data_IF_737747820608
#
_entry.id   IF_737747820608
#
_cell.length_a   1.000
_cell.length_b   1.000
_cell.length_c   1.000
_cell.angle_alpha   90.00
_cell.angle_beta   90.00
_cell.angle_gamma   90.00
#
_symmetry.space_group_name_H-M   'P 1'
#
loop_
_entity.id
_entity.type
_entity.pdbx_description
1 polymer ?
#
# COMPACT_ATOMS: atom_id res chain seq x y z
N UNK A 1 21.40 -7.29 2.95
CA UNK A 1 20.59 -6.25 3.67
C UNK A 1 19.11 -6.94 3.44
N UNK A 2 18.58 -7.25 5.01
CA UNK A 2 17.33 -7.85 4.99
C UNK A 2 16.05 -6.89 5.02
N UNK A 3 15.18 -6.45 5.04
CA UNK A 3 14.01 -5.38 5.01
C UNK A 3 12.45 -6.29 5.25
N UNK A 4 12.15 -6.23 6.51
CA UNK A 4 10.59 -6.26 6.47
C UNK A 4 10.06 -5.07 6.43
N UNK A 5 8.81 -5.87 5.41
CA UNK A 5 7.60 -4.91 5.11
C UNK A 5 6.47 -4.90 5.83
N UNK A 6 5.67 -4.42 5.67
CA UNK A 6 4.15 -4.25 6.12
C UNK A 6 3.52 -3.40 5.72
N UNK A 7 2.20 -4.06 5.37
CA UNK A 7 1.01 -3.39 4.80
C UNK A 7 -0.05 -3.49 5.45
N UNK A 8 -0.65 -2.56 5.61
CA UNK A 8 -2.69 -2.59 6.49
C UNK A 8 -3.27 -1.67 6.01
N UNK A 9 -2.94 -0.66 4.71
CA UNK A 9 -3.72 0.67 4.34
C UNK A 9 -4.91 -0.05 3.56
N UNK A 10 -4.60 -1.54 2.90
CA UNK A 10 -5.95 -1.41 2.30
C UNK A 10 -6.79 -2.71 2.41
N UNK A 11 -7.94 -3.35 2.27
CA UNK A 11 -8.67 -4.48 2.69
C UNK A 11 -8.04 -5.68 3.27
N UNK A 12 -6.36 -5.86 2.17
CA UNK A 12 -5.76 -6.65 2.42
C UNK A 12 -4.76 -6.61 3.18
N UNK A 13 -4.26 -7.41 4.25
CA UNK A 13 -2.67 -6.61 5.22
C UNK A 13 -1.90 -8.18 4.85
N UNK A 14 -0.32 -6.95 4.81
CA UNK A 14 0.81 -8.30 4.34
C UNK A 14 2.13 -8.15 4.72
N UNK A 15 2.58 -9.10 5.07
CA UNK A 15 3.97 -8.94 5.38
C UNK A 15 4.93 -9.76 4.42
N UNK A 16 5.95 -9.00 4.28
CA UNK A 16 7.23 -9.36 3.28
C UNK A 16 8.32 -9.59 3.72
N UNK A 17 9.55 -10.08 3.48
CA UNK A 17 10.85 -9.68 3.45
C UNK A 17 11.60 -10.25 2.41
N UNK A 18 12.68 -9.17 2.40
CA UNK A 18 13.24 -8.98 0.81
C UNK A 18 14.65 -8.72 1.26
N UNK A 19 15.22 -9.17 0.58
CA UNK A 19 16.94 -9.38 1.06
C UNK A 19 17.40 -9.08 -0.04
N UNK A 20 18.22 -7.65 -0.53
CA UNK A 20 18.98 -7.42 -1.87
C UNK A 20 18.21 -7.43 -2.79
N UNK A 21 17.09 -6.44 -2.62
CA UNK A 21 16.22 -6.01 -3.38
C UNK A 21 15.46 -7.47 -4.24
N UNK A 22 15.76 -8.55 -3.40
CA UNK A 22 14.45 -10.22 -3.99
C UNK A 22 13.86 -10.44 -3.01
N UNK A 23 12.52 -10.66 -3.17
CA UNK A 23 11.62 -11.20 -2.01
C UNK A 23 12.32 -12.84 -2.08
N UNK A 24 11.98 -12.48 -0.60
CA UNK A 24 12.70 -13.82 0.13
C UNK A 24 11.44 -14.50 0.79
N UNK A 25 9.94 -14.08 1.45
CA UNK A 25 8.74 -14.23 1.77
C UNK A 25 7.61 -13.82 1.74
N UNK A 26 6.86 -13.58 1.70
CA UNK A 26 5.86 -12.80 2.03
C UNK A 26 4.54 -13.72 1.96
N UNK A 27 3.41 -13.08 2.84
CA UNK A 27 2.39 -13.57 3.17
C UNK A 27 1.22 -12.54 3.33
N UNK A 28 -0.08 -12.92 2.87
CA UNK A 28 -1.29 -11.95 2.75
C UNK A 28 -2.12 -12.59 3.29
N UNK A 29 -2.94 -11.73 3.94
CA UNK A 29 -4.21 -11.67 4.56
C UNK A 29 -5.75 -11.10 3.94
N UNK A 30 -6.45 -11.81 3.17
CA UNK A 30 -7.66 -10.92 2.48
C UNK A 30 -9.01 -11.45 3.51
N UNK A 31 -9.13 -10.36 4.14
CA UNK A 31 -10.84 -10.21 5.02
C UNK A 31 -11.83 -11.19 3.76
N UNK A 32 -11.96 -10.84 2.95
CA UNK A 32 -12.98 -10.96 2.06
C UNK A 32 -13.00 -12.52 1.72
N UNK A 33 -11.62 -12.90 1.43
CA UNK A 33 -11.72 -14.57 1.22
C UNK A 33 -12.17 -15.24 2.63
N UNK A 34 -11.36 -14.90 3.67
CA UNK A 34 -11.91 -16.08 4.81
C UNK A 34 -13.21 -15.85 5.43
N UNK A 35 -13.61 -14.86 5.17
CA UNK A 35 -15.39 -14.57 5.86
C UNK A 35 -16.21 -15.78 4.89
N UNK A 36 -15.86 -15.95 3.43
CA UNK A 36 -15.72 -17.09 2.65
C UNK A 36 -15.95 -18.60 2.72
N UNK A 37 -14.73 -18.82 4.05
CA UNK A 37 -14.13 -20.09 4.22
C UNK A 37 -14.67 -20.89 5.14
N UNK A 38 -15.63 -20.07 5.93
CA UNK A 38 -16.72 -20.71 7.38
C UNK A 38 -16.02 -21.26 8.56
N UNK A 39 -14.68 -20.24 8.47
CA UNK A 39 -13.53 -20.31 10.07
C UNK A 39 -14.34 -19.83 10.93
N UNK A 40 -15.22 -20.08 11.76
CA UNK A 40 -15.92 -19.55 13.30
C UNK A 40 -14.61 -18.71 13.96
N UNK A 41 -13.42 -18.92 13.83
CA UNK A 41 -12.22 -18.53 14.53
C UNK A 41 -11.73 -17.22 14.31
N UNK A 42 -11.44 -17.87 12.67
CA UNK A 42 -10.44 -16.49 12.00
C UNK A 42 -11.46 -15.34 11.00
N UNK A 43 -12.85 -15.52 11.21
CA UNK A 43 -13.37 -14.39 10.22
C UNK A 43 -14.09 -13.09 10.82
N UNK A 44 -13.74 -12.76 12.44
CA UNK A 44 -12.94 -11.66 13.14
C UNK A 44 -12.13 -11.10 13.25
N UNK A 45 -10.87 -11.73 12.56
CA UNK A 45 -9.49 -10.95 12.81
C UNK A 45 -9.60 -9.34 12.27
N UNK A 46 -9.32 -8.85 13.33
CA UNK A 46 -8.91 -6.91 13.02
C UNK A 46 -7.43 -7.32 12.66
N UNK A 47 -6.77 -6.25 12.22
CA UNK A 47 -5.70 -6.09 11.91
C UNK A 47 -4.79 -5.99 12.68
N UNK A 48 -4.85 -5.43 13.76
CA UNK A 48 -4.23 -5.82 14.78
C UNK A 48 -3.87 -7.23 15.92
N UNK A 49 -5.07 -7.99 15.29
CA UNK A 49 -4.77 -9.55 15.47
C UNK A 49 -3.88 -10.46 14.52
N UNK A 50 -4.03 -9.80 13.36
CA UNK A 50 -3.50 -10.57 12.41
C UNK A 50 -1.76 -10.11 11.90
N UNK A 51 -1.50 -9.08 12.57
CA UNK A 51 0.08 -8.43 12.39
C UNK A 51 1.11 -9.04 12.49
N UNK A 52 1.07 -9.41 13.99
CA UNK A 52 2.28 -9.96 14.31
C UNK A 52 2.21 -11.55 13.88
N UNK A 53 1.12 -12.37 13.39
CA UNK A 53 1.46 -13.16 13.06
C UNK A 53 1.95 -13.22 11.68
N UNK A 54 1.27 -12.63 10.77
CA UNK A 54 1.83 -12.45 9.54
C UNK A 54 3.29 -11.88 9.30
N UNK A 55 4.01 -10.85 10.39
CA UNK A 55 5.52 -10.92 10.43
C UNK A 55 6.05 -12.51 11.03
N UNK A 56 5.81 -13.03 11.82
CA UNK A 56 6.06 -14.16 12.49
C UNK A 56 6.07 -15.08 11.56
N UNK A 57 4.97 -15.57 10.43
CA UNK A 57 5.02 -16.04 9.43
C UNK A 57 6.05 -16.03 8.19
N UNK A 58 6.13 -15.06 7.66
CA UNK A 58 7.41 -14.78 6.95
C UNK A 58 8.58 -14.65 7.91
N UNK A 59 9.10 -14.30 8.89
CA UNK A 59 9.74 -14.55 9.58
C UNK A 59 10.61 -16.06 9.47
N UNK A 60 9.45 -16.97 10.21
CA UNK A 60 9.75 -18.15 9.88
C UNK A 60 9.89 -19.02 8.26
N UNK A 61 9.22 -18.58 7.40
CA UNK A 61 9.76 -18.93 5.86
C UNK A 61 10.65 -18.58 5.10
N UNK A 62 11.34 -17.52 5.87
CA UNK A 62 12.38 -17.06 5.50
C UNK A 62 13.50 -17.42 6.29
N UNK A 63 13.44 -18.29 7.07
CA UNK A 63 14.36 -19.09 8.18
C UNK A 63 15.01 -17.55 9.02
N UNK A 64 14.62 -16.31 9.13
CA UNK A 64 15.13 -14.97 9.48
C UNK A 64 14.35 -14.46 10.78
N UNK A 65 15.72 -14.41 11.99
CA UNK A 65 15.31 -14.20 13.33
C UNK A 65 15.24 -12.22 13.28
N UNK A 66 14.32 -11.66 14.36
CA UNK A 66 14.27 -10.40 13.98
C UNK A 66 15.89 -9.83 14.37
N UNK A 67 16.56 -10.23 14.53
CA UNK A 67 18.40 -9.80 15.09
C UNK A 67 18.86 -9.63 13.59
N UNK A 68 18.70 -10.38 12.72
CA UNK A 68 18.92 -10.21 11.38
C UNK A 68 18.57 -9.23 11.08
N UNK A 69 17.24 -8.61 10.83
CA UNK A 69 16.77 -7.34 10.07
C UNK A 69 17.93 -6.34 10.18
N UNK A 70 17.65 -5.55 8.89
CA UNK A 70 18.69 -4.21 8.76
C UNK A 70 17.58 -3.04 9.03
N UNK A 71 16.32 -3.20 8.76
CA UNK A 71 15.04 -2.42 8.72
C UNK A 71 13.68 -2.59 8.14
N UNK A 72 13.10 -1.90 8.74
CA UNK A 72 11.26 -2.00 8.49
C UNK A 72 11.14 -0.80 7.75
N UNK A 73 10.11 -1.31 6.98
CA UNK A 73 9.41 -0.93 6.03
C UNK A 73 8.05 -1.07 5.96
N UNK A 74 6.80 0.61 5.99
CA UNK A 74 5.38 0.52 5.95
C UNK A 74 4.82 1.53 5.38
N UNK A 75 3.28 0.96 4.83
CA UNK A 75 2.55 1.61 4.24
C UNK A 75 2.25 3.13 5.04
N UNK A 76 2.22 4.09 4.70
CA UNK A 76 2.23 4.49 5.72
C UNK A 76 0.74 5.99 5.49
N UNK A 77 0.55 5.40 3.78
CA UNK A 77 -1.09 5.88 3.32
C UNK A 77 -1.18 6.67 2.33
N UNK A 78 -1.99 6.76 1.44
CA UNK A 78 -2.98 6.83 1.55
C UNK A 78 -3.87 5.49 2.16
N UNK A 79 -4.97 5.44 2.74
CA UNK A 79 -5.71 3.92 3.15
C UNK A 79 -6.89 3.73 4.32
N UNK A 80 -6.59 2.77 4.68
CA UNK A 80 -7.70 2.14 6.37
C UNK A 80 -6.81 3.13 7.21
N UNK A 81 -7.60 3.91 7.67
CA UNK A 81 -7.39 4.59 9.14
C UNK A 81 -6.61 4.24 10.29
N UNK A 82 -7.55 2.89 10.68
CA UNK A 82 -7.39 2.00 11.80
C UNK A 82 -5.87 1.20 11.28
N UNK A 83 -6.14 0.52 10.27
CA UNK A 83 -4.50 -0.24 9.11
C UNK A 83 -3.63 0.37 9.24
N UNK A 84 -3.23 1.78 8.76
CA UNK A 84 -2.37 2.80 9.44
C UNK A 84 -1.98 2.82 9.96
N UNK A 85 -2.59 2.73 11.43
CA UNK A 85 -1.98 3.29 12.79
C UNK A 85 -1.78 1.97 13.66
N UNK A 86 -2.23 0.27 13.04
CA UNK A 86 -1.95 -1.00 13.63
C UNK A 86 -0.39 -0.84 13.07
N UNK A 87 -0.15 -0.82 11.75
CA UNK A 87 1.08 -1.17 11.39
C UNK A 87 2.01 -0.54 11.80
N UNK A 88 1.97 1.02 11.77
CA UNK A 88 2.61 1.88 12.14
C UNK A 88 3.16 1.65 13.65
N UNK A 89 1.93 1.75 14.91
CA UNK A 89 2.22 1.21 15.31
C UNK A 89 2.98 -0.38 16.35
N UNK A 90 2.99 -1.13 15.40
CA UNK A 90 3.43 -2.14 15.46
C UNK A 90 5.13 -2.27 15.08
N UNK A 91 5.63 -1.78 14.07
CA UNK A 91 6.45 -1.33 13.40
C UNK A 91 7.56 -0.44 14.11
N UNK A 92 6.92 0.70 14.51
CA UNK A 92 7.19 1.45 15.72
C UNK A 92 7.60 0.99 16.97
N UNK A 93 7.05 -0.40 17.73
CA UNK A 93 7.39 -1.07 18.93
C UNK A 93 8.71 -1.84 18.35
N UNK A 94 8.59 -2.56 16.95
CA UNK A 94 9.74 -3.16 17.21
C UNK A 94 10.91 -2.92 16.92
N UNK A 95 10.90 -1.71 15.79
CA UNK A 95 12.12 -0.68 15.54
C UNK A 95 12.53 -0.34 16.89
N UNK A 96 11.79 0.50 18.11
CA UNK A 96 11.98 0.68 19.27
C UNK A 96 13.22 0.02 20.19
N UNK A 97 12.27 -1.33 20.49
CA UNK A 97 13.02 -2.80 20.81
C UNK A 97 14.52 -3.00 20.14
N UNK A 98 14.37 -3.10 19.15
CA UNK A 98 15.80 -3.27 18.29
C UNK A 98 16.58 -2.64 17.54
N UNK A 99 16.27 -1.30 18.14
CA UNK A 99 17.25 -0.24 17.35
C UNK A 99 17.72 -0.07 15.69
N UNK A 100 16.15 -0.68 15.18
CA UNK A 100 16.11 -0.64 13.25
C UNK A 100 15.62 1.10 13.09
N UNK A 101 16.15 0.90 11.95
CA UNK A 101 16.03 2.19 10.96
C UNK A 101 14.39 1.65 10.18
N UNK A 102 13.68 2.97 10.34
CA UNK A 102 12.13 2.69 9.54
C UNK A 102 12.67 3.88 8.39
N UNK A 103 11.17 3.34 7.36
CA UNK A 103 11.09 3.67 5.96
C UNK A 103 9.41 3.78 6.28
N UNK A 104 9.25 5.02 5.77
CA UNK A 104 7.39 5.07 5.84
C UNK A 104 7.61 5.26 4.26
N UNK A 105 6.54 4.21 3.26
CA UNK A 105 6.15 4.71 1.99
C UNK A 105 4.89 4.54 1.68
N UNK A 106 4.69 5.46 0.69
CA UNK A 106 3.10 5.63 0.38
C UNK A 106 2.72 4.67 -0.52
N UNK A 107 1.48 4.58 0.03
CA UNK A 107 0.50 3.28 -0.61
C UNK A 107 0.43 3.56 -1.93
N UNK A 108 0.02 4.73 -2.29
CA UNK A 108 0.09 5.01 -3.74
C UNK A 108 0.94 4.57 -4.71
N UNK A 109 2.22 4.62 -4.09
CA UNK A 109 3.55 4.40 -4.90
C UNK A 109 4.13 3.17 -4.89
N UNK A 110 3.52 2.54 -3.84
CA UNK A 110 3.59 1.02 -3.42
C UNK A 110 3.20 0.08 -4.44
N UNK A 111 1.60 0.48 -4.67
CA UNK A 111 0.53 -0.23 -5.29
C UNK A 111 1.06 -0.24 -6.79
N UNK A 112 1.81 1.25 -7.67
CA UNK A 112 2.13 1.38 -9.04
C UNK A 112 3.56 0.66 -8.92
N UNK A 113 3.91 0.29 -7.90
CA UNK A 113 5.68 -0.28 -7.99
C UNK A 113 5.28 -1.88 -8.16
N UNK A 114 4.12 -2.42 -7.92
CA UNK A 114 4.15 -4.08 -8.14
C UNK A 114 3.92 -4.08 -9.65
N UNK A 115 3.42 -3.00 -10.30
CA UNK A 115 3.15 -3.35 -11.77
C UNK A 115 4.85 -3.11 -12.76
N UNK A 116 5.94 -4.54 -12.64
CA UNK A 116 6.63 -4.11 -13.32
C UNK A 116 7.27 -4.31 -15.15
N UNK A 117 6.31 -4.94 -15.32
CA UNK A 117 6.11 -5.54 -16.07
C UNK A 117 5.64 -4.56 -17.50
N UNK A 118 5.03 -3.21 -17.59
CA UNK A 118 4.69 -2.12 -17.84
C UNK A 118 5.72 -0.96 -18.43
N UNK A 119 5.24 -0.52 -19.40
CA UNK A 119 5.84 0.96 -20.28
C UNK A 119 4.43 1.83 -19.93
N UNK A 120 4.98 3.00 -19.78
CA UNK A 120 4.28 4.25 -20.15
C UNK A 120 3.12 4.34 -19.04
N UNK A 121 1.85 4.92 -18.67
CA UNK A 121 0.99 5.32 -17.96
C UNK A 121 0.52 4.31 -16.40
N UNK A 122 0.95 4.88 -15.20
CA UNK A 122 0.46 3.74 -14.59
C UNK A 122 -0.58 4.55 -13.60
N UNK A 123 -1.76 4.64 -13.66
CA UNK A 123 -2.92 5.15 -12.86
C UNK A 123 -2.93 4.56 -11.17
N UNK A 124 -2.77 4.49 -10.18
CA UNK A 124 -3.31 4.13 -9.06
C UNK A 124 -4.44 4.84 -8.06
N UNK A 125 -5.17 3.58 -7.82
CA UNK A 125 -6.24 4.19 -7.03
C UNK A 125 -6.92 3.14 -5.78
N UNK A 126 -7.12 3.71 -4.91
CA UNK A 126 -7.48 3.10 -3.86
C UNK A 126 -8.94 3.64 -3.37
N UNK A 127 -9.95 2.58 -2.93
CA UNK A 127 -11.05 3.10 -2.70
C UNK A 127 -11.32 3.78 -1.27
N UNK A 128 -11.51 5.60 -1.77
CA UNK A 128 -11.79 6.63 -0.51
C UNK A 128 -13.07 6.29 -0.20
N UNK A 129 -14.37 5.26 -0.59
CA UNK A 129 -15.63 5.76 -0.56
C UNK A 129 -15.87 6.65 -1.22
N UNK A 130 -17.46 6.60 -0.96
CA UNK A 130 -18.39 8.09 -1.69
C UNK A 130 -18.53 8.07 -3.02
N UNK A 131 -17.50 7.86 -3.66
CA UNK A 131 -17.66 7.91 -4.92
C UNK A 131 -15.88 8.75 -5.13
N UNK A 132 -15.05 8.18 -4.23
CA UNK A 132 -13.81 9.27 -4.39
C UNK A 132 -13.06 8.06 -4.09
N UNK A 133 -11.93 8.21 -4.56
CA UNK A 133 -10.43 8.04 -4.45
C UNK A 133 -9.25 8.47 -4.10
N UNK A 134 -8.35 7.58 -3.81
CA UNK A 134 -6.78 8.16 -3.28
C UNK A 134 -6.15 7.77 -4.93
N UNK A 135 -5.60 9.05 -5.43
CA UNK A 135 -5.29 8.57 -6.62
C UNK A 135 -3.75 9.51 -6.84
N UNK A 136 -3.20 8.79 -7.84
CA UNK A 136 -2.06 9.07 -8.28
C UNK A 136 -1.61 8.38 -9.45
N UNK A 137 -0.74 9.61 -10.55
CA UNK A 137 -0.39 8.67 -11.51
C UNK A 137 1.27 8.87 -11.39
N UNK A 138 1.61 7.91 -12.03
CA UNK A 138 3.16 7.35 -11.96
C UNK A 138 3.24 6.98 -13.25
N UNK A 139 4.90 6.96 -14.02
CA UNK A 139 5.11 6.58 -15.19
C UNK A 139 6.50 5.69 -15.11
N UNK A 140 6.10 4.87 -15.64
CA UNK A 140 7.07 3.82 -15.91
C UNK A 140 8.09 3.40 -17.08
N UNK A 141 9.19 3.74 -17.24
CA UNK A 141 10.29 3.28 -17.87
C UNK A 141 11.40 2.48 -17.65
N UNK A 142 10.99 1.25 -18.09
CA UNK A 142 11.94 0.04 -17.39
C UNK A 142 11.90 -0.55 -15.84
N UNK A 143 13.09 -0.25 -15.62
CA UNK A 143 12.61 -0.61 -14.18
C UNK A 143 12.24 0.54 -13.12
N UNK A 144 12.75 2.44 -13.75
CA UNK A 144 12.26 3.31 -13.46
C UNK A 144 10.84 3.81 -13.44
N UNK A 145 10.20 3.88 -12.02
CA UNK A 145 8.70 4.48 -11.90
C UNK A 145 9.05 5.69 -11.43
N UNK A 146 8.93 6.79 -11.91
CA UNK A 146 8.55 8.04 -11.85
C UNK A 146 6.90 8.55 -11.12
N UNK A 147 6.84 9.58 -10.21
CA UNK A 147 5.65 10.20 -10.03
C UNK A 147 5.50 10.94 -10.90
N UNK A 148 4.33 11.03 -11.59
CA UNK A 148 3.75 12.46 -12.68
C UNK A 148 2.44 13.68 -12.07
N UNK A 149 1.78 12.65 -10.88
CA UNK A 149 1.31 13.78 -10.46
C UNK A 149 1.09 13.60 -8.77
N UNK A 150 0.64 15.02 -8.34
CA UNK A 150 0.50 14.78 -6.47
C UNK A 150 -0.32 13.52 -6.34
N UNK A 151 -0.57 12.95 -4.91
CA UNK A 151 -1.24 12.11 -4.43
C UNK A 151 -2.49 12.97 -3.48
N UNK A 152 -3.81 12.81 -4.20
CA UNK A 152 -4.94 13.32 -3.53
C UNK A 152 -5.89 12.13 -3.61
N UNK A 153 -7.13 13.09 -2.62
CA UNK A 153 -8.21 11.88 -2.73
C UNK A 153 -9.44 13.21 -3.83
N UNK A 154 -9.70 12.68 -5.12
CA UNK A 154 -10.58 13.09 -6.00
C UNK A 154 -12.04 12.04 -5.77
N UNK A 155 -12.74 12.66 -7.09
CA UNK A 155 -13.82 11.92 -7.45
C UNK A 155 -13.86 11.00 -8.45
N UNK A 156 -14.16 10.04 -8.99
CA UNK A 156 -13.56 8.99 -10.19
C UNK A 156 -13.38 9.65 -10.94
N UNK A 157 -14.53 10.42 -11.52
CA UNK A 157 -14.52 11.14 -12.03
C UNK A 157 -13.49 12.13 -13.01
N UNK A 158 -13.00 12.56 -11.89
CA UNK A 158 -12.06 13.71 -11.84
C UNK A 158 -10.14 12.56 -11.65
N UNK A 159 -10.16 11.51 -11.46
CA UNK A 159 -9.09 10.86 -11.73
C UNK A 159 -9.35 10.25 -13.20
N UNK A 160 -10.56 9.96 -13.68
CA UNK A 160 -10.32 9.45 -15.13
C UNK A 160 -9.80 10.94 -15.90
N UNK A 161 -10.10 11.94 -15.89
CA UNK A 161 -9.69 12.98 -16.89
C UNK A 161 -8.46 13.37 -16.47
N UNK A 162 -7.55 13.21 -15.51
CA UNK A 162 -6.24 13.52 -14.90
C UNK A 162 -5.73 12.57 -15.92
N UNK A 163 -6.15 10.70 -16.18
CA UNK A 163 -5.52 9.80 -16.79
C UNK A 163 -6.10 10.35 -18.19
N UNK A 164 -6.74 10.58 -18.68
CA UNK A 164 -6.66 11.18 -20.22
C UNK A 164 -5.63 12.51 -20.19
N UNK A 165 -5.89 13.35 -19.61
CA UNK A 165 -4.62 14.78 -19.68
C UNK A 165 -3.52 14.25 -19.85
N UNK A 166 -2.75 12.74 -19.13
CA UNK A 166 -1.83 12.42 -19.27
C UNK A 166 -0.99 11.97 -20.45
N UNK A 167 -2.23 12.19 -21.75
CA UNK A 167 -1.79 11.21 -23.03
C UNK A 167 -2.06 10.13 -23.38
N UNK A 168 -2.34 9.21 -21.93
CA UNK A 168 -2.02 7.80 -22.51
C UNK A 168 -3.58 7.45 -22.79
N UNK A 169 -3.66 6.83 -24.15
CA UNK A 169 -5.56 6.24 -24.66
C UNK A 169 -5.30 4.60 -23.91
N UNK A 170 -4.33 3.99 -23.52
CA UNK A 170 -4.45 2.81 -22.97
C UNK A 170 -4.04 2.28 -21.47
N UNK A 171 -4.13 3.47 -20.33
CA UNK A 171 -3.71 3.58 -19.67
C UNK A 171 -3.71 1.92 -18.53
N UNK A 172 -2.67 1.54 -17.73
CA UNK A 172 -2.95 0.65 -16.72
C UNK A 172 -3.82 1.22 -15.40
N UNK A 173 -4.12 0.61 -14.89
CA UNK A 173 -5.34 1.44 -13.77
C UNK A 173 -5.30 -0.01 -12.67
N UNK A 174 -4.33 0.51 -11.92
CA UNK A 174 -4.48 -0.74 -9.92
C UNK A 174 -5.16 -0.07 -9.25
N UNK A 175 -5.33 -1.10 -8.10
CA UNK A 175 -5.94 -1.29 -7.11
C UNK A 175 -7.50 -1.15 -6.43
N UNK A 176 -7.90 -1.91 -5.18
CA UNK A 176 -8.98 -1.52 -5.14
C UNK A 176 -9.91 -0.71 -5.57
N UNK A 177 -9.67 0.53 -5.70
CA UNK A 177 -10.29 1.87 -6.30
C UNK A 177 -10.30 1.65 -7.80
N UNK A 178 -9.40 0.79 -8.45
CA UNK A 178 -10.11 0.27 -10.03
C UNK A 178 -10.71 -0.75 -10.21
N UNK A 179 -11.04 -1.62 -9.26
CA UNK A 179 -11.86 -2.76 -9.46
C UNK A 179 -13.08 -2.25 -8.99
N UNK A 180 -13.50 -1.48 -7.56
CA UNK A 180 -14.50 -0.30 -7.54
C UNK A 180 -15.32 0.17 -8.60
N UNK A 181 -14.46 0.61 -9.53
CA UNK A 181 -14.56 1.98 -10.53
C UNK A 181 -14.96 0.98 -11.57
N UNK A 182 -14.75 -0.25 -12.07
CA UNK A 182 -14.20 -0.77 -13.16
C UNK A 182 -15.03 -0.16 -14.27
N UNK A 183 -16.07 -0.44 -14.44
CA UNK A 183 -17.27 0.21 -15.46
C UNK A 183 -17.36 1.45 -15.95
N UNK A 184 -16.15 2.38 -15.12
CA UNK A 184 -17.11 3.71 -15.45
C UNK A 184 -15.58 3.80 -15.90
N UNK A 185 -14.45 3.46 -15.46
CA UNK A 185 -13.05 3.32 -16.38
C UNK A 185 -12.81 2.93 -17.72
N UNK A 186 -13.55 1.61 -17.79
CA UNK A 186 -13.48 0.81 -19.47
C UNK A 186 -14.61 1.88 -19.79
N UNK A 187 -15.51 2.11 -19.74
CA UNK A 187 -16.57 3.22 -20.55
C UNK A 187 -15.68 4.29 -20.91
N UNK A 188 -14.86 5.08 -20.00
CA UNK A 188 -14.24 6.51 -19.97
C UNK A 188 -13.09 6.34 -20.88
N UNK A 189 -12.36 4.61 -21.49
CA UNK A 189 -11.31 4.37 -22.50
C UNK A 189 -11.55 3.76 -23.41
N UNK A 190 -13.03 3.32 -23.40
CA UNK A 190 -13.54 2.58 -24.60
C UNK A 190 -13.17 0.78 -24.69
N UNK A 191 -12.78 0.30 -23.51
CA UNK A 191 -12.55 -0.67 -23.03
C UNK A 191 -10.68 -0.82 -23.58
N UNK A 192 -10.48 0.29 -23.46
CA UNK A 192 -8.51 0.14 -23.52
C UNK A 192 -8.00 0.59 -22.19
N UNK A 193 -8.16 0.87 -21.86
CA UNK A 193 -7.44 0.59 -19.88
C UNK A 193 -7.42 -1.14 -19.56
N UNK A 194 -6.28 -1.39 -18.98
CA UNK A 194 -5.95 -2.35 -18.46
C UNK A 194 -6.09 -1.89 -17.10
N UNK A 195 -7.24 -3.04 -16.40
CA UNK A 195 -7.83 -2.50 -14.97
C UNK A 195 -7.60 -3.59 -14.20
N UNK A 196 -7.15 -3.76 -13.77
CA UNK A 196 -6.42 -4.60 -12.39
C UNK A 196 -6.56 -4.77 -10.27
N UNK A 197 -6.40 -5.69 -9.65
CA UNK A 197 -6.61 -5.96 -8.15
C UNK A 197 -5.22 -5.10 -7.67
N UNK A 198 -4.26 -5.84 -8.67
CA UNK A 198 -2.62 -5.71 -8.29
C UNK A 198 -2.25 -7.26 -7.53
N UNK A 199 -3.28 -8.11 -7.19
CA UNK A 199 -3.52 -9.49 -6.70
C UNK A 199 -2.06 -10.22 -7.05
N UNK A 200 -2.33 -9.69 -8.48
CA UNK A 200 -1.86 -10.88 -9.51
C UNK A 200 0.03 -10.38 -9.38
N UNK A 201 0.31 -9.06 -9.17
CA UNK A 201 1.54 -8.74 -8.32
C UNK A 201 2.39 -8.88 -7.55
N UNK A 202 2.15 -9.38 -6.76
CA UNK A 202 2.33 -10.04 -5.09
C UNK A 202 1.74 -8.84 -4.41
N UNK A 203 2.57 -8.66 -2.89
CA UNK A 203 2.03 -7.96 -1.66
C UNK A 203 2.13 -6.34 -2.02
N UNK A 204 1.72 -5.84 -1.45
CA UNK A 204 2.02 -4.39 -1.28
C UNK A 204 3.33 -4.57 0.24
N UNK A 205 2.96 -5.02 1.15
CA UNK A 205 4.33 -5.43 1.88
C UNK A 205 5.70 -6.00 0.69
N UNK A 206 5.92 -6.48 -0.43
CA UNK A 206 7.17 -6.51 -0.74
C UNK A 206 7.31 -5.58 -1.71
N UNK A 207 6.30 -4.64 -2.55
CA UNK A 207 6.57 -3.41 -2.75
C UNK A 207 7.18 -2.12 -2.01
N UNK A 208 6.63 -1.73 -0.84
CA UNK A 208 7.15 -1.36 0.60
C UNK A 208 7.80 -1.66 0.22
N UNK A 209 8.90 -2.66 1.22
CA UNK A 209 10.41 -3.21 0.96
C UNK A 209 10.95 -3.03 0.26
N UNK A 210 10.61 -3.30 -0.84
CA UNK A 210 11.68 -3.09 -2.32
C UNK A 210 11.77 -1.35 -2.52
N UNK A 211 10.99 -0.75 -2.20
CA UNK A 211 10.69 0.84 -2.89
C UNK A 211 11.71 1.66 -1.58
N UNK A 212 12.00 0.73 -0.10
CA UNK A 212 12.58 1.19 0.93
C UNK A 212 13.96 0.78 0.86
N UNK A 213 14.95 -0.03 -0.23
CA UNK A 213 15.75 -0.41 0.08
C UNK A 213 16.81 0.60 -0.32
N UNK A 214 16.29 1.13 -1.55
CA UNK A 214 17.36 2.28 -1.52
C UNK A 214 18.23 3.57 -0.63
N UNK A 215 16.57 3.81 -0.03
CA UNK A 215 16.60 4.73 1.04
C UNK A 215 17.58 4.21 2.29
N UNK A 216 17.77 2.81 2.56
CA UNK A 216 18.66 2.16 3.66
C UNK A 216 19.75 2.11 2.80
N UNK A 217 20.02 1.41 2.02
CA UNK A 217 21.58 1.67 1.19
C UNK A 217 22.12 2.99 1.47
N UNK A 218 21.52 4.37 1.27
CA UNK A 218 21.69 5.80 1.21
C UNK A 218 21.66 5.99 3.02
N UNK A 219 21.71 5.12 3.98
CA UNK A 219 21.99 5.30 5.41
C UNK A 219 20.55 6.44 5.80
N UNK A 220 19.60 6.44 4.98
CA UNK A 220 18.52 7.46 4.91
C UNK A 220 16.87 6.59 5.84
N UNK A 221 16.52 7.22 6.86
CA UNK A 221 15.42 6.45 7.47
C UNK A 221 14.42 7.86 8.21
N UNK A 222 13.56 7.12 8.38
CA UNK A 222 12.56 8.50 9.29
C UNK A 222 13.30 8.37 10.09
N UNK A 223 12.04 10.00 10.99
CA UNK A 223 12.72 10.06 12.55
C UNK A 223 11.27 9.10 12.77
N UNK A 224 11.41 7.84 13.97
CA UNK A 224 10.95 7.15 14.74
C UNK A 224 9.97 8.34 15.17
N UNK A 225 10.10 9.37 16.33
CA UNK A 225 8.95 10.17 16.87
C UNK A 225 7.88 10.46 15.95
N UNK A 226 8.41 11.50 14.65
CA UNK A 226 7.40 12.21 13.66
C UNK A 226 7.02 11.28 12.46
N UNK A 227 7.64 10.32 12.31
CA UNK A 227 6.75 9.38 11.64
C UNK A 227 5.28 9.10 11.80
N UNK A 228 4.25 9.84 10.57
CA UNK A 228 2.75 9.22 11.33
C UNK A 228 2.30 8.86 9.90
N UNK A 229 0.98 8.63 10.00
CA UNK A 229 0.07 8.19 8.51
C UNK A 229 0.05 9.59 7.81
N UNK A 230 0.46 9.17 6.42
CA UNK A 230 -0.27 10.31 5.55
C UNK A 230 -1.56 10.42 5.37
N UNK A 231 -2.26 10.97 6.13
CA UNK A 231 -4.04 11.37 5.62
C UNK A 231 -4.43 12.71 4.50
N UNK A 232 -4.67 11.90 3.51
CA UNK A 232 -5.17 12.75 2.33
C UNK A 232 -6.38 13.34 2.82
N UNK A 233 -7.20 12.64 3.82
CA UNK A 233 -8.80 13.04 3.90
C UNK A 233 -8.62 13.48 5.20
N UNK A 234 -9.45 14.30 6.09
CA UNK A 234 -9.81 14.05 7.61
C UNK A 234 -10.44 13.19 8.18
N UNK A 235 -10.33 12.78 8.75
CA UNK A 235 -10.84 11.43 9.71
C UNK A 235 -12.71 12.01 9.91
N UNK A 236 -13.25 10.64 9.49
CA UNK A 236 -14.82 11.03 10.17
C UNK A 236 -15.17 12.05 11.23
N UNK A 237 -14.14 11.20 12.47
CA UNK A 237 -14.56 12.03 13.84
C UNK A 237 -14.15 13.52 13.48
N UNK A 238 -13.04 14.07 12.97
CA UNK A 238 -12.40 15.86 13.06
C UNK A 238 -13.76 16.04 11.99
N UNK A 239 -14.17 15.67 11.20
CA UNK A 239 -15.26 16.12 10.19
C UNK A 239 -16.45 16.64 11.44
N UNK A 240 -17.01 15.29 12.04
CA UNK A 240 -18.22 15.43 13.28
C UNK A 240 -17.84 16.45 14.44
N UNK A 241 -16.54 16.97 15.00
CA UNK A 241 -16.28 17.50 15.48
C UNK A 241 -16.35 18.90 14.93
N UNK A 242 -15.84 19.29 13.89
CA UNK A 242 -15.65 20.67 13.15
C UNK A 242 -17.41 20.93 12.52
N UNK A 243 -17.96 19.43 12.67
CA UNK A 243 -19.39 20.71 12.08
C UNK A 243 -20.30 20.72 13.67
N UNK A 244 -19.95 20.12 14.54
CA UNK A 244 -20.30 20.59 16.03
C UNK A 244 -19.84 21.93 16.55
N UNK A 245 -19.06 22.90 16.33
CA UNK A 245 -18.49 23.64 16.41
C UNK A 245 -19.49 24.99 15.58
N UNK A 246 -19.15 24.86 14.53
CA UNK A 246 -20.24 25.64 13.98
C UNK A 246 -21.70 25.67 14.13
#
# INVERSE_FOLDING_TARGET
MIILGLDTATPTASAALVEDGKLVAEKLYDKSKEARQNSPVQARGNHAEIVVPLIQSVLDQGHISLSALSGLAVSIGPGSFTGLRIALATVKGIAYDWGLPVVGVSTLHANAARVKNHEGVIGSLLDARKREVYFAIFHRQGQTLTPVSEERVCSIEAAIESLRSAGETSPLVIGDGAIAYEPLLAKAFGGAAQICAGDEFGSLAAAVAALSWRRFADHASDDLASLVPLYLRSSEAENKRAAHIN
#
